data_IF_713865838939
#
_entry.id   IF_713865838939
#
_cell.length_a   1.000
_cell.length_b   1.000
_cell.length_c   1.000
_cell.angle_alpha   90.00
_cell.angle_beta   90.00
_cell.angle_gamma   90.00
#
_symmetry.space_group_name_H-M   'P 1'
#
loop_
_entity.id
_entity.type
_entity.pdbx_description
1 polymer ?
#
# COMPACT_ATOMS: atom_id res chain seq x y z
N UNK A 1 -47.80 -28.00 37.40
CA UNK A 1 -46.71 -28.05 36.33
C UNK A 1 -46.06 -26.96 35.89
N UNK A 2 -44.74 -26.69 36.77
CA UNK A 2 -43.78 -25.72 36.85
C UNK A 2 -43.39 -25.08 35.30
N UNK A 3 -43.71 -24.40 34.99
CA UNK A 3 -43.70 -23.37 33.40
C UNK A 3 -41.90 -23.08 34.31
N UNK A 4 -40.50 -23.37 33.66
CA UNK A 4 -39.78 -22.61 33.76
C UNK A 4 -39.39 -22.42 32.48
N UNK A 5 -39.49 -20.89 32.52
CA UNK A 5 -39.15 -19.84 31.17
C UNK A 5 -37.44 -19.75 31.28
N UNK A 6 -37.01 -20.29 30.66
CA UNK A 6 -35.41 -20.44 30.59
C UNK A 6 -34.97 -18.74 29.74
N UNK A 7 -34.53 -17.94 30.53
CA UNK A 7 -34.25 -16.46 29.37
C UNK A 7 -32.70 -17.18 29.30
N UNK A 8 -32.92 -16.67 28.13
CA UNK A 8 -31.65 -17.04 26.71
C UNK A 8 -30.78 -15.13 27.14
N UNK A 9 -30.02 -15.26 27.90
CA UNK A 9 -29.17 -14.11 27.87
C UNK A 9 -28.26 -13.65 27.00
N UNK A 10 -28.54 -12.83 25.61
CA UNK A 10 -27.94 -12.72 24.58
C UNK A 10 -26.72 -11.88 25.30
N UNK A 11 -25.86 -12.32 26.02
CA UNK A 11 -24.47 -11.74 25.84
C UNK A 11 -23.90 -10.75 24.47
N UNK A 12 -24.64 -9.27 24.67
CA UNK A 12 -23.71 -8.72 23.38
C UNK A 12 -22.47 -8.58 24.55
N UNK A 13 -21.54 -9.15 23.48
CA UNK A 13 -20.09 -8.90 23.23
C UNK A 13 -20.10 -7.20 22.56
N UNK A 14 -19.73 -6.56 23.46
CA UNK A 14 -19.05 -5.10 22.88
C UNK A 14 -18.12 -5.46 22.18
N UNK A 15 -18.43 -5.30 20.57
CA UNK A 15 -17.75 -4.49 19.58
C UNK A 15 -16.73 -3.82 20.50
N UNK A 16 -15.90 -4.78 20.63
CA UNK A 16 -14.12 -3.71 21.19
C UNK A 16 -13.58 -3.74 19.33
N UNK A 17 -13.20 -2.29 19.49
CA UNK A 17 -12.21 -2.31 17.93
C UNK A 17 -11.59 -3.54 18.43
N UNK A 18 -11.53 -3.65 17.44
CA UNK A 18 -10.46 -5.29 16.67
C UNK A 18 -9.03 -4.34 16.42
N UNK A 19 -8.59 -4.99 17.15
CA UNK A 19 -7.16 -4.94 17.71
C UNK A 19 -6.21 -5.92 16.46
N UNK A 20 -6.23 -4.92 15.25
CA UNK A 20 -5.42 -4.84 14.06
C UNK A 20 -4.23 -5.92 14.42
N UNK A 21 -3.38 -5.29 15.46
CA UNK A 21 -2.08 -6.26 16.20
C UNK A 21 -2.19 -7.40 16.30
N UNK A 22 -3.29 -7.86 16.64
CA UNK A 22 -3.15 -9.40 16.67
C UNK A 22 -2.83 -10.14 15.68
N UNK A 23 -1.96 -11.26 15.52
CA UNK A 23 -1.85 -12.12 14.59
C UNK A 23 -0.20 -11.77 13.64
N UNK A 24 -0.45 -10.22 13.61
CA UNK A 24 0.31 -9.99 12.42
C UNK A 24 1.88 -10.77 12.80
N UNK A 25 2.58 -10.60 11.72
CA UNK A 25 3.98 -10.77 12.17
C UNK A 25 4.94 -9.75 11.18
N UNK A 26 4.55 -8.82 10.52
CA UNK A 26 5.40 -7.72 9.62
C UNK A 26 6.08 -6.97 10.47
N UNK A 27 7.16 -6.92 9.96
CA UNK A 27 8.64 -6.41 9.99
C UNK A 27 8.28 -5.04 10.35
N UNK A 28 8.95 -4.54 11.62
CA UNK A 28 8.52 -2.84 12.12
C UNK A 28 9.88 -2.49 11.01
N UNK A 29 9.91 -1.11 11.07
CA UNK A 29 10.68 -0.12 10.29
C UNK A 29 11.30 1.41 11.06
N UNK A 30 10.73 0.69 11.88
CA UNK A 30 10.98 2.48 12.77
C UNK A 30 10.31 3.85 12.50
N UNK A 31 9.71 3.44 11.52
CA UNK A 31 8.45 4.89 11.26
C UNK A 31 8.08 5.56 12.20
N UNK A 32 7.51 6.84 12.26
CA UNK A 32 7.06 7.56 13.39
C UNK A 32 5.32 7.15 13.36
N UNK A 33 4.56 6.37 14.43
CA UNK A 33 3.43 6.40 14.65
C UNK A 33 3.22 4.76 13.57
N UNK A 34 4.15 4.23 13.56
CA UNK A 34 4.12 2.78 12.69
C UNK A 34 3.51 1.90 13.84
N UNK A 35 2.01 1.04 13.34
CA UNK A 35 1.00 0.03 14.13
C UNK A 35 1.23 -1.32 13.45
N UNK A 36 1.75 -2.45 14.07
CA UNK A 36 1.32 -3.46 13.12
C UNK A 36 -0.09 -3.87 12.79
N UNK A 37 -0.43 -4.14 11.67
CA UNK A 37 -1.76 -4.42 11.28
C UNK A 37 -2.07 -5.71 10.54
N UNK A 38 -2.69 -6.87 10.75
CA UNK A 38 -2.93 -8.10 9.93
C UNK A 38 -4.96 -7.52 9.96
N UNK A 39 -5.38 -7.97 8.84
CA UNK A 39 -6.81 -7.77 8.86
C UNK A 39 -7.06 -8.70 7.24
N UNK A 40 -8.43 -8.71 7.38
CA UNK A 40 -8.96 -9.44 6.27
C UNK A 40 -9.44 -7.85 5.81
N UNK A 41 -9.69 -8.07 4.33
CA UNK A 41 -9.67 -6.70 3.54
C UNK A 41 -9.90 -7.26 1.92
N UNK A 42 -10.96 -6.08 1.11
CA UNK A 42 -11.10 -6.49 -0.52
C UNK A 42 -10.27 -5.64 -1.14
N UNK A 43 -9.42 -5.77 -2.23
CA UNK A 43 -8.48 -5.09 -2.68
C UNK A 43 -9.64 -4.26 -4.06
N UNK A 44 -9.27 -3.04 -4.28
CA UNK A 44 -9.84 -1.93 -4.80
C UNK A 44 -8.90 -0.98 -5.76
N UNK A 45 -9.46 -0.77 -6.44
CA UNK A 45 -8.98 0.80 -7.49
C UNK A 45 -9.59 1.79 -6.38
N UNK A 46 -8.82 2.49 -6.12
CA UNK A 46 -9.28 3.90 -5.06
C UNK A 46 -10.19 4.77 -5.65
N UNK A 47 -9.84 4.63 -6.83
CA UNK A 47 -10.45 6.13 -8.07
C UNK A 47 -11.61 5.69 -8.16
N UNK A 48 -11.96 4.70 -8.06
CA UNK A 48 -13.39 3.84 -8.26
C UNK A 48 -14.29 4.13 -6.96
N UNK A 49 -13.72 3.77 -5.80
CA UNK A 49 -14.41 3.91 -4.52
C UNK A 49 -14.78 4.93 -4.53
N UNK A 50 -13.97 6.07 -4.50
CA UNK A 50 -14.39 7.77 -4.43
C UNK A 50 -14.87 8.32 -5.35
N UNK A 51 -15.07 7.80 -6.53
CA UNK A 51 -15.54 8.70 -7.65
C UNK A 51 -16.66 7.88 -8.82
N UNK A 52 -16.56 6.81 -8.21
CA UNK A 52 -17.48 5.79 -9.56
C UNK A 52 -17.17 5.12 -10.79
N UNK A 53 -15.72 6.01 -11.13
CA UNK A 53 -15.12 5.69 -12.25
C UNK A 53 -14.09 4.55 -11.87
N UNK A 54 -14.61 3.07 -12.31
CA UNK A 54 -14.34 1.92 -11.85
C UNK A 54 -14.00 1.23 -13.40
N UNK A 55 -12.60 1.36 -14.02
CA UNK A 55 -12.20 0.74 -15.27
C UNK A 55 -11.86 -0.96 -14.95
N UNK A 56 -12.20 -1.51 -15.94
CA UNK A 56 -12.02 -3.33 -15.70
C UNK A 56 -10.15 -3.49 -15.25
N UNK A 57 -10.20 -4.56 -14.38
CA UNK A 57 -9.10 -4.80 -14.19
C UNK A 57 -8.12 -4.24 -13.08
N UNK A 58 -9.25 -3.36 -12.72
CA UNK A 58 -8.67 -2.08 -11.58
C UNK A 58 -7.88 -1.25 -12.42
N UNK A 59 -8.18 -0.69 -13.86
CA UNK A 59 -7.27 -0.13 -14.91
C UNK A 59 -5.52 -0.86 -14.80
N UNK A 60 -5.74 -2.34 -15.03
CA UNK A 60 -3.88 -2.77 -15.63
C UNK A 60 -2.82 -1.80 -14.93
N UNK A 61 -2.59 -1.86 -13.81
CA UNK A 61 -1.84 -1.40 -13.24
C UNK A 61 -1.81 -0.04 -13.18
N UNK A 62 -2.23 0.95 -13.98
CA UNK A 62 -2.19 2.37 -14.03
C UNK A 62 -3.30 2.71 -12.77
N UNK A 63 -3.66 2.15 -11.91
CA UNK A 63 -4.37 3.36 -11.18
C UNK A 63 -3.48 3.07 -10.12
N UNK A 64 -4.02 3.91 -8.85
CA UNK A 64 -3.43 3.14 -7.31
C UNK A 64 -4.47 2.59 -6.90
N UNK A 65 -4.07 1.32 -6.19
CA UNK A 65 -4.92 0.29 -5.60
C UNK A 65 -5.08 0.26 -3.85
N UNK A 66 -6.33 -0.01 -3.65
CA UNK A 66 -5.94 0.13 -1.45
C UNK A 66 -6.77 -0.80 -1.46
N UNK A 67 -7.09 -0.83 -0.13
CA UNK A 67 -8.13 -2.19 0.74
C UNK A 67 -9.13 -1.35 0.88
N UNK A 68 -10.51 -2.65 1.19
CA UNK A 68 -11.76 -1.77 2.02
C UNK A 68 -11.93 -2.76 2.94
N UNK A 69 -11.62 -2.63 3.95
CA UNK A 69 -11.27 -3.38 5.24
C UNK A 69 -12.22 -4.27 5.55
N UNK A 70 -12.63 -5.27 6.01
CA UNK A 70 -13.96 -6.22 6.12
C UNK A 70 -14.39 -6.12 7.38
N UNK A 71 -13.57 -5.67 8.07
CA UNK A 71 -14.04 -5.29 9.77
C UNK A 71 -15.34 -4.21 9.88
N UNK A 72 -14.57 -3.28 9.09
CA UNK A 72 -15.04 -1.82 9.40
C UNK A 72 -15.68 -1.15 8.03
N UNK A 73 -15.54 -1.63 6.89
CA UNK A 73 -15.76 -0.61 5.46
C UNK A 73 -15.17 0.15 5.60
N UNK A 74 -13.74 0.32 5.82
CA UNK A 74 -12.66 1.70 6.00
C UNK A 74 -11.77 1.28 4.70
N UNK A 75 -11.83 2.35 3.74
CA UNK A 75 -10.76 2.36 2.67
C UNK A 75 -9.68 2.80 3.53
N UNK A 76 -8.47 1.85 3.11
CA UNK A 76 -7.10 1.74 3.29
C UNK A 76 -6.31 2.08 2.14
N UNK A 77 -5.61 3.21 2.32
CA UNK A 77 -4.81 3.64 1.54
C UNK A 77 -3.45 2.62 1.39
N UNK A 78 -2.70 2.16 0.52
CA UNK A 78 -1.89 1.32 0.32
C UNK A 78 -0.60 2.18 -0.19
N UNK A 79 -0.12 3.34 0.64
CA UNK A 79 1.02 3.89 -0.01
C UNK A 79 2.35 2.87 -0.52
N UNK A 80 2.29 1.56 0.25
CA UNK A 80 4.50 1.62 0.33
C UNK A 80 4.09 -0.35 -0.27
N UNK A 81 4.79 -1.12 -0.53
CA UNK A 81 5.16 -2.66 -0.18
C UNK A 81 6.21 -2.66 0.48
N UNK A 82 7.09 -3.82 0.89
CA UNK A 82 8.08 -4.22 1.85
C UNK A 82 9.23 -3.74 1.27
N UNK A 83 9.68 -3.54 0.10
CA UNK A 83 10.65 -2.71 0.16
C UNK A 83 11.27 -1.58 -0.45
N UNK A 84 12.89 -1.60 0.28
CA UNK A 84 13.25 -0.12 1.01
C UNK A 84 13.56 0.40 -0.10
N UNK A 85 13.09 0.66 -1.20
CA UNK A 85 13.41 1.68 -3.12
C UNK A 85 12.44 2.16 -2.72
N UNK A 86 11.68 2.81 -2.01
CA UNK A 86 10.66 3.90 -3.05
C UNK A 86 9.68 3.82 -3.48
N UNK A 87 9.45 2.11 -3.87
CA UNK A 87 8.36 1.62 -4.65
C UNK A 87 6.80 1.65 -4.15
N UNK A 88 5.81 2.14 -4.83
CA UNK A 88 4.57 1.66 -4.69
C UNK A 88 3.76 -0.31 -4.27
N UNK A 89 2.55 0.25 -4.28
CA UNK A 89 2.22 -1.40 -3.82
C UNK A 89 1.64 -1.86 -5.05
N UNK A 90 1.22 -1.06 -5.96
CA UNK A 90 0.51 -1.50 -7.19
C UNK A 90 0.74 -2.60 -8.04
N UNK A 91 1.78 -3.00 -8.08
CA UNK A 91 2.55 -4.30 -8.45
C UNK A 91 1.65 -5.62 -7.98
N UNK A 92 2.33 -5.25 -6.50
CA UNK A 92 1.98 -6.29 -5.37
C UNK A 92 0.36 -6.51 -5.38
N UNK A 93 -0.36 -5.70 -5.23
CA UNK A 93 -2.25 -5.76 -4.87
C UNK A 93 -2.63 -6.14 -6.89
N UNK A 94 -1.86 -5.68 -7.80
CA UNK A 94 -2.77 -6.01 -9.16
C UNK A 94 -3.53 -7.38 -9.00
N UNK A 95 -2.53 -8.50 -8.87
CA UNK A 95 -3.27 -9.56 -9.31
C UNK A 95 -4.57 -10.27 -8.14
N UNK A 96 -4.59 -9.24 -7.33
CA UNK A 96 -5.55 -9.51 -6.03
C UNK A 96 -6.98 -8.81 -6.34
N UNK A 97 -7.12 -7.67 -8.01
CA UNK A 97 -7.65 -6.77 -8.09
C UNK A 97 -8.77 -7.46 -7.52
N UNK A 98 -10.09 -6.92 -6.94
CA UNK A 98 -11.01 -7.50 -7.11
C UNK A 98 -11.70 -8.79 -5.85
N UNK A 99 -10.35 -9.15 -5.13
CA UNK A 99 -10.81 -10.05 -4.63
C UNK A 99 -10.60 -10.11 -2.94
N UNK A 100 -10.55 -11.39 -2.42
CA UNK A 100 -10.67 -10.58 -0.78
C UNK A 100 -9.65 -11.49 -0.05
N UNK A 101 -8.69 -10.92 0.79
CA UNK A 101 -7.27 -11.41 1.13
C UNK A 101 -7.51 -11.40 2.30
N UNK A 102 -6.18 -11.64 2.81
CA UNK A 102 -5.82 -11.13 4.33
C UNK A 102 -4.61 -10.25 3.95
N UNK A 103 -3.91 -9.59 4.48
CA UNK A 103 -3.12 -8.64 4.24
C UNK A 103 -2.48 -8.34 6.22
N UNK A 104 -0.78 -8.31 5.93
CA UNK A 104 -0.14 -8.24 6.74
C UNK A 104 0.96 -7.01 6.53
N UNK A 105 1.32 -6.00 7.55
CA UNK A 105 1.46 -4.80 7.70
C UNK A 105 1.71 -4.19 8.35
N UNK A 106 2.35 -2.30 8.27
CA UNK A 106 2.21 -1.52 8.86
C UNK A 106 1.45 -0.80 8.55
N UNK A 107 0.54 0.15 9.52
CA UNK A 107 -0.19 1.20 9.67
C UNK A 107 0.58 2.35 10.13
N UNK A 108 0.78 3.65 9.25
CA UNK A 108 1.72 4.45 9.86
C UNK A 108 0.94 6.19 9.74
N UNK A 109 1.14 6.59 10.67
CA UNK A 109 0.72 7.79 10.54
C UNK A 109 0.50 8.53 12.02
N UNK A 110 1.33 9.81 12.25
CA UNK A 110 1.40 10.10 13.73
C UNK A 110 0.82 11.60 13.93
N UNK A 111 -1.17 11.60 14.48
CA UNK A 111 -1.79 12.69 14.18
C UNK A 111 -1.16 13.73 14.32
N UNK A 112 -0.47 13.81 15.90
CA UNK A 112 -0.19 14.55 16.73
C UNK A 112 0.91 15.74 15.59
N UNK A 113 1.35 14.93 14.61
CA UNK A 113 2.68 16.02 13.66
C UNK A 113 1.87 16.37 12.53
N UNK A 114 0.97 15.31 12.07
CA UNK A 114 0.42 15.32 10.65
C UNK A 114 -0.75 15.82 10.82
N UNK A 115 -1.32 16.34 11.81
CA UNK A 115 -2.76 16.99 11.67
C UNK A 115 -3.86 16.16 11.20
N UNK A 116 -3.53 14.85 10.25
CA UNK A 116 -3.99 14.35 9.50
C UNK A 116 -5.00 12.67 10.73
N UNK A 117 -5.85 11.91 10.87
CA UNK A 117 -6.46 11.04 11.75
C UNK A 117 -5.99 10.09 11.11
N UNK A 118 -6.17 10.07 9.51
CA UNK A 118 -5.69 8.86 8.38
C UNK A 118 -4.27 8.57 8.50
N UNK A 119 -4.45 7.01 9.05
CA UNK A 119 -3.08 6.00 8.78
C UNK A 119 -2.87 5.80 7.46
N UNK A 120 -1.92 5.59 6.41
CA UNK A 120 -1.70 4.90 5.37
C UNK A 120 -0.91 3.33 5.69
N UNK A 121 -1.16 2.66 4.60
CA UNK A 121 -1.06 1.36 4.83
C UNK A 121 0.51 0.85 4.46
N UNK A 122 1.44 -0.10 4.88
CA UNK A 122 2.15 -0.44 4.09
C UNK A 122 2.39 -2.03 3.92
N UNK A 123 1.73 -2.58 3.39
CA UNK A 123 1.69 -4.31 2.75
C UNK A 123 3.22 -4.64 2.81
N UNK A 124 3.09 -5.97 3.76
CA UNK A 124 4.40 -6.60 3.56
C UNK A 124 3.99 -8.03 2.70
N UNK A 125 2.83 -8.51 3.36
CA UNK A 125 2.27 -9.73 2.86
C UNK A 125 0.84 -9.39 2.64
N UNK A 126 0.25 -10.43 1.71
CA UNK A 126 -1.04 -10.66 1.01
C UNK A 126 -1.56 -12.41 0.71
N UNK A 127 -2.24 -12.85 0.89
CA UNK A 127 -3.24 -13.99 0.18
C UNK A 127 -4.70 -13.50 0.15
N UNK A 128 -4.20 -14.83 -0.80
CA UNK A 128 -6.51 -14.84 -1.24
C UNK A 128 -6.89 -15.56 -0.13
N UNK A 129 -8.21 -15.09 0.16
CA UNK A 129 -8.97 -16.21 0.95
C UNK A 129 -9.29 -16.88 0.35
N UNK A 130 -9.88 -18.19 1.07
CA UNK A 130 -9.55 -18.48 2.35
C UNK A 130 -8.44 -18.91 2.60
N UNK A 131 -7.99 -19.65 1.53
CA UNK A 131 -6.92 -20.66 1.80
C UNK A 131 -5.60 -19.92 0.32
N UNK A 132 -5.67 -18.75 0.19
CA UNK A 132 -4.19 -18.74 -0.49
C UNK A 132 -3.03 -18.86 0.29
N UNK A 133 -1.91 -18.92 -0.86
CA UNK A 133 -0.70 -18.91 -0.55
C UNK A 133 -0.02 -17.28 0.00
N UNK A 134 0.27 -17.63 0.96
CA UNK A 134 1.15 -15.63 1.59
C UNK A 134 2.33 -15.91 0.52
N UNK A 135 2.60 -13.92 0.35
CA UNK A 135 2.89 -13.92 -0.93
C UNK A 135 3.53 -12.37 -0.32
N UNK A 136 4.68 -12.33 -0.56
CA UNK A 136 5.76 -11.01 -0.41
C UNK A 136 5.18 -9.63 -0.90
N UNK A 137 5.06 -8.82 -0.50
CA UNK A 137 4.88 -7.59 -1.20
C UNK A 137 6.31 -7.02 -1.73
N UNK A 138 6.99 -7.61 -2.46
CA UNK A 138 8.09 -6.62 -2.76
C UNK A 138 8.85 -6.87 -4.58
N UNK A 139 7.54 -7.20 -4.89
CA UNK A 139 7.65 -7.37 -6.76
C UNK A 139 8.25 -6.18 -7.13
N UNK A 140 8.24 -5.03 -7.19
CA UNK A 140 8.22 -3.45 -7.53
C UNK A 140 9.61 -3.39 -8.59
N UNK A 141 10.56 -4.26 -8.26
CA UNK A 141 11.74 -4.05 -8.86
C UNK A 141 12.30 -5.18 -9.62
N UNK A 142 11.04 -6.28 -9.63
CA UNK A 142 11.55 -7.47 -10.57
C UNK A 142 10.56 -7.61 -11.77
N UNK A 143 9.42 -6.63 -11.29
CA UNK A 143 8.72 -6.21 -12.22
C UNK A 143 8.87 -4.89 -13.14
N UNK A 144 10.10 -4.23 -12.61
CA UNK A 144 10.42 -3.04 -13.29
C UNK A 144 11.70 -3.54 -14.24
N UNK A 145 12.25 -4.44 -14.21
CA UNK A 145 13.43 -5.43 -14.92
C UNK A 145 12.50 -5.99 -15.71
N UNK A 146 11.49 -6.55 -15.59
CA UNK A 146 11.06 -7.23 -16.69
C UNK A 146 10.72 -5.85 -17.78
N UNK A 147 10.26 -4.58 -16.81
CA UNK A 147 9.51 -3.94 -18.32
C UNK A 147 10.78 -3.26 -18.89
N UNK A 148 11.84 -3.23 -17.92
CA UNK A 148 12.80 -2.57 -18.57
C UNK A 148 14.35 -2.95 -18.94
N UNK A 149 13.89 -4.44 -19.78
CA UNK A 149 15.39 -5.49 -19.75
C UNK A 149 16.62 -4.48 -19.78
N UNK A 150 16.75 -3.15 -21.45
CA UNK A 150 18.14 -2.96 -21.48
C UNK A 150 18.75 -2.06 -20.52
N UNK A 151 17.82 -1.84 -19.36
CA UNK A 151 18.03 -0.65 -17.60
C UNK A 151 18.81 -1.86 -17.14
N UNK A 152 20.23 -2.70 -17.46
CA UNK A 152 21.04 -3.14 -16.91
C UNK A 152 22.08 -2.21 -16.29
N UNK A 153 22.08 -2.85 -15.43
CA UNK A 153 23.68 -2.21 -14.26
C UNK A 153 23.33 -2.20 -12.37
N UNK A 154 24.46 -1.58 -12.17
CA UNK A 154 24.96 -1.93 -11.01
C UNK A 154 23.88 -0.31 -9.94
N UNK A 155 23.50 -0.51 -9.04
CA UNK A 155 22.95 0.83 -8.44
C UNK A 155 21.85 0.60 -7.76
N UNK A 156 20.76 2.08 -7.55
CA UNK A 156 19.58 2.24 -7.20
C UNK A 156 18.89 2.18 -9.39
N UNK A 157 17.70 1.51 -8.83
CA UNK A 157 17.00 1.51 -10.47
C UNK A 157 16.08 2.62 -10.75
N UNK A 158 15.87 3.55 -10.22
CA UNK A 158 15.75 4.92 -10.49
C UNK A 158 16.67 5.94 -11.34
N UNK A 159 17.74 5.33 -11.23
CA UNK A 159 19.08 6.38 -12.10
C UNK A 159 19.03 5.64 -13.26
N UNK A 160 18.51 4.02 -13.40
CA UNK A 160 18.57 3.59 -15.05
C UNK A 160 17.10 3.58 -15.61
N UNK A 161 16.18 4.19 -15.09
CA UNK A 161 14.76 4.05 -15.29
C UNK A 161 15.00 5.38 -16.61
N UNK A 162 14.34 4.68 -17.77
CA UNK A 162 14.11 5.54 -18.83
C UNK A 162 13.45 6.25 -18.83
N UNK A 163 12.66 6.42 -18.31
CA UNK A 163 11.30 7.36 -17.89
C UNK A 163 11.38 8.58 -17.48
N UNK A 164 13.04 8.65 -16.34
CA UNK A 164 13.09 9.38 -15.54
C UNK A 164 14.35 10.09 -16.43
N UNK A 165 15.17 9.12 -16.85
CA UNK A 165 16.34 9.78 -17.66
C UNK A 165 15.76 10.61 -18.50
N UNK A 166 14.58 10.36 -19.30
CA UNK A 166 13.40 11.58 -20.48
C UNK A 166 13.27 12.60 -20.02
N UNK A 167 12.93 12.42 -18.53
CA UNK A 167 12.50 13.76 -17.60
C UNK A 167 13.35 14.65 -17.72
N UNK A 168 14.60 14.01 -16.90
CA UNK A 168 15.53 14.81 -16.51
C UNK A 168 16.32 15.18 -17.90
N UNK A 169 16.10 14.53 -18.98
CA UNK A 169 16.76 14.90 -20.28
C UNK A 169 15.89 16.49 -20.71
N UNK A 170 14.64 16.31 -20.00
CA UNK A 170 13.76 17.27 -21.11
C UNK A 170 13.92 18.78 -20.02
N UNK A 171 13.65 18.28 -18.70
CA UNK A 171 13.32 19.35 -17.37
C UNK A 171 14.50 19.72 -16.86
N UNK A 172 15.81 18.85 -17.02
CA UNK A 172 16.68 18.88 -15.23
C UNK A 172 16.43 18.05 -14.95
N UNK A 173 17.45 17.97 -14.05
CA UNK A 173 17.32 17.42 -12.39
C UNK A 173 16.14 18.17 -11.58
N UNK A 174 16.05 19.43 -11.82
CA UNK A 174 15.37 20.44 -10.37
C UNK A 174 13.69 20.03 -11.43
N UNK A 175 13.92 19.86 -12.51
CA UNK A 175 12.08 20.15 -12.95
C UNK A 175 12.14 21.41 -14.03
N UNK A 176 13.01 22.42 -13.60
CA UNK A 176 12.88 23.51 -13.87
C UNK A 176 13.86 24.25 -15.10
N UNK A 177 14.65 23.28 -16.13
CA UNK A 177 15.40 23.41 -17.15
C UNK A 177 16.83 23.19 -16.84
N UNK A 178 17.54 23.22 -17.96
CA UNK A 178 19.11 22.51 -17.82
C UNK A 178 19.84 23.97 -17.44
N UNK A 179 19.20 25.01 -17.56
CA UNK A 179 19.99 26.35 -17.17
C UNK A 179 19.77 26.55 -15.66
N UNK A 180 18.62 26.07 -15.22
CA UNK A 180 18.32 26.17 -13.26
C UNK A 180 19.39 25.30 -13.10
N UNK A 181 19.57 24.47 -13.48
CA UNK A 181 20.27 22.95 -12.74
C UNK A 181 21.67 23.52 -12.57
N UNK A 182 22.35 24.24 -13.90
CA UNK A 182 23.53 24.84 -14.63
C UNK A 182 23.72 26.02 -13.39
N UNK A 183 23.20 26.56 -13.00
CA UNK A 183 22.92 27.64 -11.96
C UNK A 183 22.86 27.21 -10.51
N UNK A 184 22.09 26.49 -10.30
CA UNK A 184 22.58 25.51 -8.77
C UNK A 184 23.72 24.82 -8.65
N UNK A 185 23.96 24.33 -9.60
CA UNK A 185 25.49 23.86 -9.45
C UNK A 185 26.56 24.53 -8.95
N UNK A 186 26.66 25.66 -9.70
CA UNK A 186 27.88 26.77 -9.93
C UNK A 186 27.35 27.32 -8.06
N UNK A 187 26.29 27.84 -7.28
CA UNK A 187 25.91 28.17 -6.87
C UNK A 187 26.38 27.38 -5.13
N UNK A 188 26.06 25.88 -5.05
CA UNK A 188 26.10 25.09 -4.39
C UNK A 188 27.02 24.02 -4.21
N UNK A 189 28.19 23.41 -5.14
CA UNK A 189 28.67 22.88 -5.22
C UNK A 189 30.26 23.40 -6.13
#
# INVERSE_FOLDING_TARGET
>A
MKHVLTALLLTATAAGAQDFAEGSEANSWGLIGEEKAFFEARVVDLACELTGDCPEDCGAGARQLGLVRAADDQLVMVLKNGQPVFSGAVVDLLPFCGMDVEVDGLLVNEEDWTGIATKFYQVQRIRELPDGEWTRANRFTTAWEEEFPDAAGEGPWFRRDPRINALIERDGYLGLGQEADAAFIEDWF
#
